data_IF_074464822791
#
_entry.id   IF_074464822791
#
_cell.length_a   1.000
_cell.length_b   1.000
_cell.length_c   1.000
_cell.angle_alpha   90.00
_cell.angle_beta   90.00
_cell.angle_gamma   90.00
#
_symmetry.space_group_name_H-M   'P 1'
#
loop_
_entity.id
_entity.type
_entity.pdbx_description
1 polymer ?
#
# COMPACT_ATOMS: atom_id res chain seq x y z
N UNK A 1 -6.85 13.26 -19.55
CA UNK A 1 -6.97 13.14 -17.98
C UNK A 1 -8.01 14.46 -17.59
N UNK A 2 -9.84 14.43 -16.87
CA UNK A 2 -9.62 15.66 -16.57
C UNK A 2 -9.49 16.19 -15.36
N UNK A 3 -7.93 16.94 -15.20
CA UNK A 3 -7.12 17.43 -13.91
C UNK A 3 -8.39 18.34 -13.06
N UNK A 4 -9.41 18.74 -13.53
CA UNK A 4 -10.35 19.95 -12.57
C UNK A 4 -11.16 18.83 -12.04
N UNK A 5 -11.32 17.86 -12.19
CA UNK A 5 -12.14 17.05 -11.19
C UNK A 5 -11.70 16.29 -9.85
N UNK A 6 -10.00 16.54 -10.10
CA UNK A 6 -9.19 16.00 -8.78
C UNK A 6 -9.06 17.03 -7.37
N UNK A 7 -9.61 18.41 -8.19
CA UNK A 7 -9.83 19.52 -6.98
C UNK A 7 -11.32 19.96 -6.43
N UNK A 8 -12.14 19.54 -7.31
CA UNK A 8 -13.31 19.53 -7.33
C UNK A 8 -13.45 18.74 -5.58
N UNK A 9 -14.41 19.57 -4.88
CA UNK A 9 -15.12 19.02 -3.66
C UNK A 9 -15.96 17.88 -3.41
N UNK A 10 -15.92 16.89 -2.79
CA UNK A 10 -16.78 15.73 -2.62
C UNK A 10 -17.44 15.51 -1.39
N UNK A 11 -18.71 15.89 -1.96
CA UNK A 11 -19.86 15.49 -0.67
C UNK A 11 -19.60 14.50 0.26
N UNK A 12 -19.38 15.42 1.60
CA UNK A 12 -19.16 14.51 2.94
C UNK A 12 -17.72 13.99 3.40
N UNK A 13 -17.08 14.16 2.53
CA UNK A 13 -15.42 14.09 2.52
C UNK A 13 -15.18 14.32 3.88
N UNK A 14 -14.98 15.47 3.61
CA UNK A 14 -14.18 16.10 4.89
C UNK A 14 -15.13 16.38 6.42
N UNK A 15 -16.54 16.21 5.93
CA UNK A 15 -17.43 15.30 7.58
C UNK A 15 -16.93 13.88 7.94
N UNK A 16 -16.76 13.15 6.69
CA UNK A 16 -15.95 11.73 7.54
C UNK A 16 -14.94 11.22 7.62
N UNK A 17 -14.06 12.43 6.96
CA UNK A 17 -12.23 12.31 7.43
C UNK A 17 -12.40 13.02 8.92
N UNK A 18 -13.20 14.40 9.29
CA UNK A 18 -13.25 14.60 10.41
C UNK A 18 -13.67 13.78 11.70
N UNK A 19 -14.71 13.06 11.53
CA UNK A 19 -15.59 11.64 12.57
C UNK A 19 -14.30 10.92 12.55
N UNK A 20 -13.40 10.64 11.59
CA UNK A 20 -12.02 9.44 11.60
C UNK A 20 -11.35 10.28 12.50
N UNK A 21 -11.03 11.19 12.15
CA UNK A 21 -9.83 12.49 13.15
C UNK A 21 -10.18 12.21 14.38
N UNK A 22 -11.05 12.85 15.02
CA UNK A 22 -11.87 12.79 16.40
C UNK A 22 -11.87 11.20 16.79
N UNK A 23 -12.29 10.20 16.08
CA UNK A 23 -12.04 8.33 16.79
C UNK A 23 -10.13 8.66 16.77
N UNK A 24 -9.78 8.76 15.69
CA UNK A 24 -8.14 8.22 15.76
C UNK A 24 -7.43 9.31 17.11
N UNK A 25 -7.85 10.60 17.71
CA UNK A 25 -7.33 11.28 18.47
C UNK A 25 -8.46 10.84 20.08
N UNK A 26 -8.68 9.77 20.23
CA UNK A 26 -9.37 9.41 21.45
C UNK A 26 -8.25 8.07 21.40
N UNK A 27 -8.13 7.29 20.82
CA UNK A 27 -7.21 6.42 20.51
C UNK A 27 -5.46 6.82 20.94
N UNK A 28 -4.82 8.31 21.29
CA UNK A 28 -4.02 8.79 21.32
C UNK A 28 -3.66 8.52 23.17
N UNK A 29 -4.62 8.66 23.46
CA UNK A 29 -5.19 8.76 25.38
C UNK A 29 -5.52 7.99 25.49
N UNK A 30 -6.18 6.69 24.75
CA UNK A 30 -6.64 5.30 25.46
C UNK A 30 -8.34 5.09 25.43
N UNK A 31 -8.79 4.01 25.43
CA UNK A 31 -10.22 3.69 25.24
C UNK A 31 -10.66 2.96 26.63
N UNK A 32 -10.13 2.94 27.63
CA UNK A 32 -9.93 2.55 28.90
C UNK A 32 -11.32 3.43 29.53
N UNK A 33 -10.90 4.74 29.92
CA UNK A 33 -11.33 5.67 30.51
C UNK A 33 -11.25 6.93 29.68
N UNK A 34 -12.09 7.31 28.55
CA UNK A 34 -11.57 8.54 27.71
C UNK A 34 -12.38 9.41 28.72
N UNK A 35 -12.07 10.67 28.62
CA UNK A 35 -12.63 12.17 28.92
C UNK A 35 -13.25 12.45 28.47
N UNK A 36 -14.44 13.18 29.09
CA UNK A 36 -15.51 13.69 28.65
C UNK A 36 -15.53 14.18 26.98
N UNK A 37 -14.57 15.04 26.85
CA UNK A 37 -13.65 15.49 25.93
C UNK A 37 -13.50 14.59 24.90
N UNK A 38 -13.01 13.57 25.33
CA UNK A 38 -12.88 12.59 24.08
C UNK A 38 -14.35 11.54 23.69
N UNK A 39 -15.37 11.72 24.48
CA UNK A 39 -16.60 11.52 24.07
C UNK A 39 -17.60 11.81 22.73
N UNK A 40 -17.10 13.18 22.63
CA UNK A 40 -17.19 13.29 21.23
C UNK A 40 -16.87 13.02 20.10
N UNK A 41 -15.53 12.41 20.05
CA UNK A 41 -15.19 11.64 18.76
C UNK A 41 -15.75 10.24 18.53
N UNK A 42 -16.14 9.74 19.81
CA UNK A 42 -16.73 8.34 19.91
C UNK A 42 -18.32 8.88 19.40
N UNK A 43 -18.57 9.71 19.80
CA UNK A 43 -20.28 10.06 19.35
C UNK A 43 -19.98 10.37 17.88
N UNK A 44 -19.21 10.90 17.46
CA UNK A 44 -18.88 11.49 16.01
C UNK A 44 -19.00 10.67 15.44
N UNK A 45 -18.14 9.72 15.61
CA UNK A 45 -18.29 7.90 15.18
C UNK A 45 -19.15 7.37 14.47
N UNK A 46 -20.58 7.18 15.80
CA UNK A 46 -21.51 6.84 15.31
C UNK A 46 -22.22 7.36 14.95
N UNK A 47 -22.49 8.86 14.98
CA UNK A 47 -23.75 9.42 13.93
C UNK A 47 -22.83 9.56 12.41
N UNK A 48 -21.66 9.58 12.40
CA UNK A 48 -21.19 8.42 10.83
C UNK A 48 -21.58 8.09 10.46
N UNK A 49 -21.59 6.61 11.10
CA UNK A 49 -22.40 5.46 10.34
C UNK A 49 -23.77 4.95 11.05
N UNK A 50 -24.28 5.87 11.20
CA UNK A 50 -26.39 6.16 12.12
C UNK A 50 -26.96 5.78 10.70
N UNK A 51 -26.49 5.90 9.24
CA UNK A 51 -27.01 5.57 8.31
C UNK A 51 -27.15 4.24 7.98
N UNK A 52 -26.25 3.61 8.24
CA UNK A 52 -25.49 2.02 8.46
C UNK A 52 -25.86 0.58 9.36
N UNK A 53 -26.01 -0.71 8.16
CA UNK A 53 -26.42 -1.68 9.46
C UNK A 53 -25.18 -1.81 10.60
N UNK A 54 -24.53 -1.08 10.81
CA UNK A 54 -23.20 -0.91 11.65
C UNK A 54 -23.86 0.14 12.67
N UNK A 55 -24.95 0.70 12.85
CA UNK A 55 -25.46 1.74 13.43
C UNK A 55 -25.64 1.46 15.17
N UNK A 56 -26.79 0.47 15.64
CA UNK A 56 -26.91 -0.12 16.42
C UNK A 56 -25.63 -0.48 17.25
N UNK A 57 -24.57 -1.58 16.79
CA UNK A 57 -23.72 -2.10 17.46
C UNK A 57 -22.61 -1.16 17.56
N UNK A 58 -22.38 0.21 17.00
CA UNK A 58 -21.63 1.34 16.59
C UNK A 58 -22.01 2.58 17.89
N UNK A 59 -23.30 2.44 17.89
CA UNK A 59 -23.74 3.05 19.18
C UNK A 59 -23.52 2.64 20.57
N UNK A 60 -23.81 1.46 20.45
CA UNK A 60 -23.54 0.40 21.87
C UNK A 60 -22.15 0.94 22.29
N UNK A 61 -21.31 0.32 21.16
CA UNK A 61 -19.94 0.45 21.54
C UNK A 61 -19.32 1.99 21.78
N UNK A 62 -19.76 3.02 20.99
CA UNK A 62 -19.48 4.05 21.82
C UNK A 62 -19.93 4.72 23.17
N UNK A 63 -20.86 4.53 23.61
CA UNK A 63 -21.55 4.63 24.66
C UNK A 63 -21.17 3.75 25.78
N UNK A 64 -20.78 2.39 25.64
CA UNK A 64 -20.03 1.23 27.04
C UNK A 64 -18.67 1.79 26.47
N UNK A 65 -17.60 2.33 25.73
CA UNK A 65 -16.44 2.84 25.36
C UNK A 65 -16.46 4.34 26.48
N UNK A 66 -17.16 5.42 26.42
CA UNK A 66 -17.64 6.74 26.77
C UNK A 66 -17.61 6.07 28.44
N UNK A 67 -18.40 4.95 28.46
CA UNK A 67 -18.44 4.68 30.49
C UNK A 67 -17.56 3.71 30.84
N UNK A 68 -16.53 3.35 30.10
CA UNK A 68 -14.96 2.95 30.64
C UNK A 68 -15.90 1.50 30.62
N UNK A 69 -16.70 1.03 30.12
CA UNK A 69 -17.42 -0.52 30.54
C UNK A 69 -16.99 -1.49 28.70
N UNK A 70 -16.24 -0.67 27.99
CA UNK A 70 -16.45 -1.52 26.82
C UNK A 70 -14.99 -2.76 26.54
N UNK A 71 -15.25 -4.10 26.22
CA UNK A 71 -14.57 -4.83 25.49
C UNK A 71 -14.13 -5.10 24.37
N UNK A 72 -13.66 -6.44 23.93
CA UNK A 72 -13.05 -6.63 22.94
C UNK A 72 -14.24 -6.65 21.63
N UNK A 73 -15.45 -6.75 21.66
CA UNK A 73 -16.81 -6.79 20.46
C UNK A 73 -16.42 -5.36 20.46
N UNK A 74 -16.81 -4.53 21.40
CA UNK A 74 -16.87 -3.27 21.32
C UNK A 74 -15.70 -2.56 20.62
N UNK A 75 -14.98 -2.62 20.53
CA UNK A 75 -13.53 -2.42 20.07
C UNK A 75 -13.55 -2.44 18.58
N UNK A 76 -14.00 -3.89 18.39
CA UNK A 76 -14.33 -4.95 17.26
C UNK A 76 -15.25 -4.00 16.02
N UNK A 77 -16.05 -3.41 16.86
CA UNK A 77 -17.44 -2.51 16.04
C UNK A 77 -16.56 -1.07 15.81
N UNK A 78 -16.12 -0.47 16.55
CA UNK A 78 -15.51 0.69 16.20
C UNK A 78 -14.12 0.98 15.16
N UNK A 79 -13.64 -0.42 15.00
CA UNK A 79 -12.67 -0.77 14.25
C UNK A 79 -13.39 -0.89 13.09
N UNK A 80 -14.34 -1.32 12.56
CA UNK A 80 -15.26 -1.54 11.91
C UNK A 80 -15.75 -0.51 11.11
N UNK A 81 -16.56 0.04 12.16
CA UNK A 81 -17.11 1.29 11.83
C UNK A 81 -16.32 2.54 11.04
N UNK A 82 -14.58 2.47 11.68
CA UNK A 82 -13.88 3.59 10.50
C UNK A 82 -13.18 2.85 9.46
N UNK A 83 -13.05 1.70 9.77
CA UNK A 83 -12.49 1.30 8.41
C UNK A 83 -13.86 1.02 7.51
N UNK A 84 -14.98 1.25 7.63
CA UNK A 84 -15.86 1.34 6.52
C UNK A 84 -16.60 2.78 6.12
N UNK A 85 -15.81 3.80 7.24
CA UNK A 85 -16.01 5.05 6.80
C UNK A 85 -14.60 5.55 5.92
N UNK A 86 -13.66 5.05 6.03
CA UNK A 86 -12.70 4.88 5.11
C UNK A 86 -13.03 4.32 3.88
N UNK A 87 -13.54 3.25 4.12
CA UNK A 87 -13.73 2.74 2.82
C UNK A 87 -15.05 3.53 1.47
N UNK A 88 -16.05 4.34 2.43
CA UNK A 88 -16.86 4.90 1.80
C UNK A 88 -15.97 6.64 1.24
N UNK A 89 -14.82 6.87 1.86
CA UNK A 89 -14.43 7.62 1.50
C UNK A 89 -12.98 7.64 -0.04
N UNK A 90 -12.59 6.18 0.02
CA UNK A 90 -11.88 5.31 -0.88
C UNK A 90 -12.98 4.88 -2.08
N UNK A 91 -14.42 4.71 -2.33
CA UNK A 91 -14.95 4.28 -3.33
C UNK A 91 -15.64 5.70 -3.82
N UNK A 92 -15.48 6.87 -2.66
CA UNK A 92 -16.41 8.29 -3.45
C UNK A 92 -14.62 8.93 -4.43
N UNK A 93 -13.30 8.34 -3.95
CA UNK A 93 -12.23 9.68 -4.33
C UNK A 93 -11.60 8.73 -5.58
N UNK A 94 -12.04 6.83 -6.11
CA UNK A 94 -11.99 6.13 -6.86
C UNK A 94 -13.15 6.22 -8.06
N UNK A 95 -14.09 6.80 -7.89
CA UNK A 95 -15.27 7.22 -8.74
C UNK A 95 -15.04 8.30 -9.43
N UNK A 96 -14.70 9.97 -8.52
CA UNK A 96 -13.64 10.63 -9.08
C UNK A 96 -12.69 10.45 -9.70
N UNK A 97 -11.49 9.28 -9.58
CA UNK A 97 -10.51 8.93 -10.64
C UNK A 97 -11.01 8.37 -11.61
N UNK A 98 -12.04 7.69 -11.76
CA UNK A 98 -12.75 6.75 -12.71
C UNK A 98 -13.30 8.02 -13.82
N UNK A 99 -13.97 9.11 -13.40
CA UNK A 99 -14.11 10.24 -14.11
C UNK A 99 -13.03 11.33 -14.95
N UNK A 100 -11.83 11.16 -14.01
CA UNK A 100 -10.65 12.40 -14.62
C UNK A 100 -9.86 11.37 -15.65
N UNK A 101 -9.99 10.25 -15.09
CA UNK A 101 -9.56 8.82 -16.51
C UNK A 101 -10.06 8.80 -17.28
N UNK A 102 -11.25 8.77 -16.91
CA UNK A 102 -12.28 8.15 -18.68
C UNK A 102 -12.58 6.36 -18.81
N UNK A 103 -12.08 5.88 -17.73
CA UNK A 103 -11.70 4.44 -18.44
C UNK A 103 -13.18 3.22 -17.96
N UNK A 104 -13.18 2.14 -18.02
CA UNK A 104 -14.21 1.40 -17.82
C UNK A 104 -14.43 1.08 -16.57
N UNK A 105 -15.62 1.41 -15.77
CA UNK A 105 -15.75 0.68 -14.67
C UNK A 105 -15.32 -0.36 -14.23
N UNK A 106 -14.52 -0.53 -12.50
CA UNK A 106 -15.06 -2.49 -12.37
C UNK A 106 -15.96 -2.68 -12.43
N UNK A 107 -16.21 -4.42 -12.57
CA UNK A 107 -16.65 -5.01 -12.50
C UNK A 107 -17.12 -5.30 -11.30
N UNK A 108 -18.24 -5.94 -10.12
CA UNK A 108 -18.15 -6.00 -9.12
C UNK A 108 -18.45 -7.24 -9.28
N UNK A 109 -17.55 -8.34 -8.88
CA UNK A 109 -17.55 -10.16 -8.63
C UNK A 109 -17.84 -10.16 -7.50
N UNK A 110 -19.40 -10.74 -7.05
CA UNK A 110 -19.65 -11.04 -5.53
C UNK A 110 -18.57 -12.38 -5.35
N UNK A 111 -17.35 -12.26 -4.23
CA UNK A 111 -17.00 -13.84 -4.02
C UNK A 111 -17.27 -14.22 -2.50
N UNK A 112 -17.80 -15.47 -1.97
CA UNK A 112 -18.20 -16.04 -1.20
C UNK A 112 -17.15 -16.82 -0.09
N UNK A 113 -17.58 -16.29 0.84
CA UNK A 113 -16.07 -16.59 2.11
C UNK A 113 -16.01 -17.88 2.15
N UNK A 114 -14.76 -18.71 2.30
CA UNK A 114 -14.22 -20.14 2.68
C UNK A 114 -14.59 -20.29 4.11
N UNK A 115 -14.90 -21.04 4.85
CA UNK A 115 -14.55 -21.22 6.05
C UNK A 115 -13.17 -21.89 6.54
N UNK A 116 -12.43 -21.29 7.43
CA UNK A 116 -11.08 -21.57 8.38
C UNK A 116 -11.31 -22.35 9.45
N UNK A 117 -10.32 -22.86 9.56
CA UNK A 117 -10.15 -24.21 10.94
C UNK A 117 -9.18 -23.72 12.21
N UNK A 118 -10.24 -24.40 12.89
CA UNK A 118 -9.99 -24.46 14.63
C UNK A 118 -8.42 -23.92 14.85
N UNK A 119 -7.26 -24.35 15.09
CA UNK A 119 -5.90 -23.95 14.95
C UNK A 119 -6.03 -22.07 15.06
N UNK A 120 -6.15 -21.68 13.87
CA UNK A 120 -6.03 -20.36 13.58
C UNK A 120 -7.08 -19.51 14.78
N UNK A 121 -7.79 -19.79 15.21
CA UNK A 121 -9.14 -19.33 16.37
C UNK A 121 -8.04 -18.65 17.40
N UNK A 122 -7.09 -19.47 17.91
CA UNK A 122 -6.40 -18.90 18.79
C UNK A 122 -5.72 -18.48 19.06
N UNK A 123 -5.09 -18.29 18.11
CA UNK A 123 -3.66 -17.27 17.44
C UNK A 123 -4.70 -15.56 17.28
N UNK A 124 -5.50 -15.76 16.64
CA UNK A 124 -6.76 -14.36 16.52
C UNK A 124 -6.84 -14.23 17.62
N UNK A 125 -7.19 -14.73 18.65
CA UNK A 125 -7.76 -14.35 20.14
C UNK A 125 -6.49 -13.61 21.04
N UNK A 126 -5.25 -14.10 20.67
CA UNK A 126 -4.02 -13.94 21.32
C UNK A 126 -3.52 -12.68 20.57
N UNK A 127 -3.63 -11.92 19.48
CA UNK A 127 -3.26 -11.10 18.44
C UNK A 127 -4.36 -10.24 18.95
N UNK A 128 -5.52 -10.41 18.91
CA UNK A 128 -7.41 -9.39 19.23
C UNK A 128 -6.81 -8.65 20.90
N UNK A 129 -6.41 -9.85 21.68
CA UNK A 129 -6.05 -9.36 23.05
C UNK A 129 -4.88 -8.23 23.45
N UNK A 130 -3.79 -8.48 22.74
CA UNK A 130 -2.60 -7.41 22.46
C UNK A 130 -3.42 -6.32 21.98
N UNK A 131 -4.25 -6.16 21.14
CA UNK A 131 -4.59 -4.82 20.09
C UNK A 131 -5.43 -4.61 21.24
N UNK A 132 -6.19 -4.77 21.80
CA UNK A 132 -7.62 -4.12 22.61
C UNK A 132 -6.30 -3.93 23.90
N UNK A 133 -5.61 -4.17 24.67
CA UNK A 133 -4.44 -3.76 25.77
C UNK A 133 -4.01 -2.63 24.80
N UNK A 134 -3.43 -2.62 24.22
CA UNK A 134 -2.81 -1.03 23.39
C UNK A 134 -4.34 -0.36 23.18
N UNK A 135 -5.24 -0.77 22.40
CA UNK A 135 -6.66 0.93 22.79
C UNK A 135 -6.71 1.23 23.93
N UNK A 136 -6.79 -0.43 25.08
CA UNK A 136 -6.86 0.71 26.93
C UNK A 136 -6.02 1.68 26.89
N UNK A 137 -4.41 1.68 26.71
CA UNK A 137 -3.68 2.01 26.87
C UNK A 137 -3.49 3.45 26.31
N UNK A 138 -3.76 3.11 24.90
CA UNK A 138 -3.59 4.35 23.92
C UNK A 138 -1.94 4.81 23.67
N UNK A 139 -2.18 5.73 22.60
CA UNK A 139 -0.38 5.69 21.79
C UNK A 139 0.44 6.10 23.19
N UNK A 140 -0.08 7.11 24.05
CA UNK A 140 1.16 8.15 25.37
C UNK A 140 0.62 6.55 26.00
N UNK A 141 -0.13 5.68 26.23
CA UNK A 141 0.34 4.46 27.55
C UNK A 141 0.85 3.78 27.20
N UNK A 142 1.76 3.75 25.69
CA UNK A 142 2.75 2.52 25.58
C UNK A 142 3.68 2.69 26.36
N UNK A 143 4.27 1.00 26.73
CA UNK A 143 5.62 1.34 26.87
C UNK A 143 6.30 0.10 26.81
N UNK A 144 7.60 -0.60 27.34
CA UNK A 144 8.11 -1.44 26.77
C UNK A 144 7.56 -3.14 26.85
N UNK A 145 6.66 -3.44 28.15
CA UNK A 145 6.65 -4.59 27.96
C UNK A 145 5.19 -4.88 27.23
N UNK A 146 4.75 -3.63 27.20
CA UNK A 146 3.30 -4.03 26.45
C UNK A 146 3.40 -4.10 24.76
N UNK A 147 4.22 -3.35 24.41
CA UNK A 147 4.75 -3.57 22.96
C UNK A 147 5.63 -5.32 22.74
N UNK A 148 6.69 -5.40 23.78
CA UNK A 148 6.78 -6.50 23.69
C UNK A 148 5.71 -7.86 23.52
N UNK A 149 4.94 -7.67 24.55
CA UNK A 149 3.92 -8.71 24.08
C UNK A 149 3.34 -9.24 22.68
N UNK A 150 3.52 -8.07 21.57
CA UNK A 150 3.66 -8.88 20.01
C UNK A 150 4.56 -9.93 19.33
N UNK A 151 5.38 -9.85 20.25
CA UNK A 151 6.81 -10.66 19.98
C UNK A 151 6.09 -12.30 19.97
N UNK A 152 5.60 -13.01 21.11
CA UNK A 152 5.19 -14.91 21.10
C UNK A 152 4.35 -14.40 19.85
N UNK A 153 2.65 -13.96 19.84
CA UNK A 153 2.26 -14.14 18.95
C UNK A 153 3.13 -13.45 17.40
N UNK A 154 3.52 -12.73 16.87
CA UNK A 154 4.17 -12.93 15.27
C UNK A 154 4.89 -14.37 15.88
N UNK A 155 5.79 -14.78 16.97
CA UNK A 155 6.71 -15.89 16.30
C UNK A 155 5.87 -17.13 16.16
N UNK A 156 4.41 -17.17 16.88
CA UNK A 156 3.94 -18.60 16.32
C UNK A 156 2.68 -18.33 15.15
N UNK A 157 2.47 -17.05 14.78
CA UNK A 157 2.01 -16.95 13.36
C UNK A 157 2.72 -16.95 12.15
N UNK A 158 4.04 -16.74 12.26
CA UNK A 158 5.04 -16.84 11.07
C UNK A 158 4.90 -18.06 10.23
N UNK A 159 5.02 -18.98 11.15
CA UNK A 159 5.30 -20.24 10.72
C UNK A 159 3.92 -21.15 9.46
N UNK A 160 2.73 -20.75 9.62
CA UNK A 160 1.50 -20.76 9.00
C UNK A 160 0.67 -19.45 7.86
N UNK A 161 1.09 -20.38 7.08
CA UNK A 161 0.93 -19.50 5.75
C UNK A 161 -0.16 -18.71 6.41
N UNK A 162 -1.84 -18.84 5.96
CA UNK A 162 -2.48 -18.09 6.19
C UNK A 162 -2.57 -17.01 7.31
N UNK A 163 -1.65 -17.08 8.11
CA UNK A 163 -1.50 -16.44 9.26
C UNK A 163 -0.66 -14.97 9.01
N UNK A 164 0.54 -15.20 7.91
CA UNK A 164 1.45 -14.64 7.74
C UNK A 164 1.31 -12.99 7.25
N UNK A 165 -0.09 -12.73 6.98
CA UNK A 165 -0.33 -11.18 6.51
C UNK A 165 -0.55 -10.61 7.87
N UNK A 166 -1.42 -11.02 8.59
CA UNK A 166 -1.44 -10.67 9.79
C UNK A 166 -0.51 -10.40 10.30
N UNK A 167 0.38 -11.77 10.72
CA UNK A 167 2.05 -11.29 11.39
C UNK A 167 2.55 -10.60 10.88
N UNK A 168 2.81 -10.28 9.82
CA UNK A 168 3.45 -9.46 9.42
C UNK A 168 3.18 -7.78 9.49
N UNK A 169 1.96 -7.67 9.76
CA UNK A 169 1.37 -6.63 9.66
C UNK A 169 1.78 -5.88 11.25
N UNK A 170 1.33 -7.16 12.19
CA UNK A 170 1.94 -6.65 13.84
C UNK A 170 2.79 -7.02 14.12
N UNK A 171 4.05 -7.80 12.87
CA UNK A 171 5.69 -7.15 13.24
C UNK A 171 6.46 -5.42 13.42
N UNK A 172 5.62 -5.60 11.58
CA UNK A 172 5.81 -4.06 11.65
C UNK A 172 5.26 -2.98 12.53
N UNK A 173 3.91 -3.35 12.69
CA UNK A 173 3.08 -2.05 13.68
C UNK A 173 4.22 -1.97 15.20
N UNK A 174 4.32 -3.37 15.84
CA UNK A 174 5.08 -3.31 16.75
C UNK A 174 6.58 -2.89 16.98
N UNK A 175 7.04 -3.14 15.57
CA UNK A 175 8.85 -2.38 16.00
C UNK A 175 8.66 -0.94 15.83
N UNK A 176 7.26 -0.27 14.86
CA UNK A 176 7.15 0.91 15.18
C UNK A 176 6.85 1.73 16.24
N UNK A 177 5.95 0.92 17.23
CA UNK A 177 5.57 1.55 18.87
C UNK A 177 6.91 1.30 19.26
N UNK A 178 7.65 0.18 19.00
CA UNK A 178 8.89 -0.31 20.06
C UNK A 178 10.00 1.33 19.91
N UNK A 179 9.87 1.50 18.45
CA UNK A 179 11.19 2.66 18.29
C UNK A 179 10.28 4.13 18.91
N UNK A 180 9.33 4.06 18.96
CA UNK A 180 8.57 5.34 19.64
C UNK A 180 8.44 5.09 21.21
N UNK A 181 8.60 3.98 21.91
CA UNK A 181 8.41 3.41 23.38
C UNK A 181 9.68 4.77 24.07
N UNK A 182 9.29 5.31 25.43
CA UNK A 182 7.64 5.31 25.94
C UNK A 182 6.94 6.15 25.49
N UNK A 183 6.08 5.65 24.99
CA UNK A 183 4.92 6.70 24.71
C UNK A 183 4.46 8.21 25.03
N UNK A 184 4.15 8.52 26.56
CA UNK A 184 4.48 9.34 27.28
C UNK A 184 6.01 10.35 26.98
N UNK A 185 6.42 10.03 26.13
CA UNK A 185 7.48 10.83 25.83
C UNK A 185 7.71 11.69 24.33
N UNK A 186 6.15 11.63 23.98
CA UNK A 186 6.60 11.65 21.84
C UNK A 186 5.91 12.92 22.31
N UNK A 187 6.33 13.88 21.59
CA UNK A 187 6.43 15.09 20.92
C UNK A 187 5.43 14.78 20.02
N UNK A 188 5.25 14.03 19.09
CA UNK A 188 4.66 14.12 17.81
C UNK A 188 4.06 12.69 17.38
N UNK A 189 2.71 11.96 17.38
CA UNK A 189 2.05 11.19 17.62
C UNK A 189 2.01 10.51 16.01
N UNK A 190 2.27 9.23 15.26
CA UNK A 190 1.59 9.50 13.63
C UNK A 190 0.21 9.06 14.07
N UNK A 191 -0.85 9.91 14.58
CA UNK A 191 -2.51 9.34 14.81
C UNK A 191 -3.06 8.73 14.24
N UNK A 192 -3.11 9.00 12.71
CA UNK A 192 -3.69 7.89 11.47
C UNK A 192 -3.80 6.64 11.22
N UNK A 193 -2.06 6.88 10.72
CA UNK A 193 -1.17 5.89 10.61
C UNK A 193 -1.30 4.99 11.63
N UNK A 194 -1.24 5.14 12.81
CA UNK A 194 -1.35 4.02 13.71
C UNK A 194 -2.42 3.76 14.02
N UNK A 195 -3.23 4.51 14.06
CA UNK A 195 -5.23 3.38 13.90
C UNK A 195 -5.29 3.05 12.66
N UNK A 196 -4.89 3.29 11.82
CA UNK A 196 -5.11 2.40 10.36
C UNK A 196 -4.31 1.19 10.63
N UNK A 197 -3.41 0.76 11.28
CA UNK A 197 -2.43 -0.20 11.53
C UNK A 197 -3.27 -1.07 12.10
N UNK A 198 -4.00 -0.46 13.51
CA UNK A 198 -4.48 -1.17 14.34
C UNK A 198 -5.71 -1.37 14.55
N UNK A 199 -6.40 -0.20 13.13
CA UNK A 199 -8.21 -1.21 12.90
C UNK A 199 -8.12 -2.14 11.80
N UNK A 200 -6.90 -2.22 11.03
CA UNK A 200 -7.01 -3.58 10.05
C UNK A 200 -6.62 -4.58 10.82
N UNK A 201 -5.61 -4.46 11.67
CA UNK A 201 -4.97 -5.93 12.37
C UNK A 201 -6.07 -6.18 13.24
N UNK A 202 -7.37 -5.33 14.11
CA UNK A 202 -8.29 -5.86 14.75
C UNK A 202 -8.94 -6.82 13.49
N UNK A 203 -9.36 -6.19 12.24
CA UNK A 203 -10.14 -6.26 11.84
C UNK A 203 -10.00 -8.18 10.93
N UNK A 204 -8.61 -7.92 10.64
CA UNK A 204 -7.49 -9.10 9.94
C UNK A 204 -7.97 -10.75 11.23
N UNK A 205 -8.17 -10.32 12.15
CA UNK A 205 -8.03 -11.59 13.23
C UNK A 205 -9.63 -12.28 12.98
N UNK A 206 -10.57 -11.27 12.75
CA UNK A 206 -11.90 -12.28 12.68
C UNK A 206 -12.23 -13.71 11.28
N UNK A 207 -12.91 -14.23 11.58
CA UNK A 207 -13.02 -15.15 10.72
C UNK A 207 -13.55 -14.51 9.44
N UNK A 208 -12.39 -14.94 8.09
CA UNK A 208 -13.25 -14.53 6.50
C UNK A 208 -12.52 -13.43 6.36
N UNK A 209 -11.77 -12.77 6.92
CA UNK A 209 -11.03 -11.06 7.25
C UNK A 209 -9.99 -11.64 6.05
N UNK A 210 -9.35 -12.82 6.47
CA UNK A 210 -7.82 -13.24 5.69
C UNK A 210 -8.67 -14.56 4.72
N UNK A 211 -9.85 -14.81 3.87
CA UNK A 211 -9.94 -15.86 3.13
C UNK A 211 -9.38 -15.25 2.05
N UNK A 212 -8.53 -15.77 1.35
CA UNK A 212 -7.62 -15.66 0.00
C UNK A 212 -9.06 -15.47 -0.90
N UNK A 213 -9.29 -14.60 -1.96
CA UNK A 213 -10.32 -14.78 -2.96
C UNK A 213 -9.77 -15.80 -3.93
N UNK A 214 -11.02 -15.88 -4.66
CA UNK A 214 -10.54 -17.56 -5.50
C UNK A 214 -9.71 -16.76 -6.43
N UNK A 215 -8.65 -17.97 -7.27
CA UNK A 215 -7.59 -17.66 -7.40
C UNK A 215 -7.84 -18.20 -9.12
N UNK A 216 -8.47 -17.07 -10.23
CA UNK A 216 -8.30 -17.64 -10.62
C UNK A 216 -6.64 -17.92 -12.32
N UNK A 217 -6.94 -18.65 -12.71
CA UNK A 217 -5.51 -18.63 -13.73
C UNK A 217 -5.41 -17.67 -14.99
N UNK A 218 -4.27 -16.37 -14.74
CA UNK A 218 -4.18 -15.35 -15.79
C UNK A 218 -3.52 -16.12 -16.78
N UNK A 219 -3.90 -16.17 -18.18
CA UNK A 219 -3.20 -16.46 -19.57
C UNK A 219 -3.57 -15.41 -20.60
N UNK A 220 -2.46 -15.12 -21.15
CA UNK A 220 -2.61 -13.43 -21.77
C UNK A 220 -0.93 -13.03 -21.69
N UNK A 221 -1.04 -11.73 -22.08
CA UNK A 221 0.21 -10.96 -22.37
C UNK A 221 0.52 -9.79 -21.32
N UNK A 222 1.44 -10.01 -20.22
CA UNK A 222 1.46 -8.89 -19.06
C UNK A 222 2.75 -7.24 -20.13
N UNK A 223 2.19 -6.11 -19.56
CA UNK A 223 2.72 -5.10 -20.08
C UNK A 223 3.13 -4.28 -19.16
N UNK A 224 4.42 -4.58 -18.58
CA UNK A 224 4.78 -3.15 -17.61
C UNK A 224 4.38 -1.71 -18.03
N UNK A 225 3.90 -1.02 -16.72
CA UNK A 225 4.06 0.21 -16.70
C UNK A 225 4.89 0.59 -16.13
N UNK A 226 5.57 0.38 -14.94
CA UNK A 226 6.62 0.75 -13.92
C UNK A 226 6.51 -0.18 -12.45
N UNK A 227 7.27 0.75 -11.38
CA UNK A 227 7.61 -0.10 -10.38
C UNK A 227 7.44 0.58 -9.45
N UNK A 228 6.61 0.67 -8.11
CA UNK A 228 6.91 1.06 -7.06
C UNK A 228 7.43 0.33 -5.67
N UNK A 229 8.61 1.18 -5.24
CA UNK A 229 9.65 -0.05 -4.69
C UNK A 229 9.07 0.77 -2.50
N UNK A 230 8.59 -0.01 -2.30
CA UNK A 230 7.87 -0.21 -1.09
C UNK A 230 9.47 -0.57 0.00
N UNK A 231 9.86 0.07 1.09
CA UNK A 231 10.52 -0.05 1.75
C UNK A 231 10.18 0.45 3.19
N UNK A 232 10.62 -1.14 3.76
CA UNK A 232 10.05 -0.40 5.52
C UNK A 232 11.91 -1.53 6.04
N UNK A 233 12.17 -0.95 7.08
CA UNK A 233 13.17 -0.95 8.41
C UNK A 233 13.25 -2.94 8.22
N UNK A 234 12.84 -3.62 7.98
CA UNK A 234 12.48 -5.02 8.16
C UNK A 234 12.26 -5.88 7.05
N UNK A 235 11.61 -5.32 6.07
CA UNK A 235 11.53 -5.62 4.95
C UNK A 235 11.35 -4.88 3.17
N UNK A 236 11.29 -5.34 1.94
CA UNK A 236 11.25 -4.79 1.03
C UNK A 236 10.18 -4.99 -0.06
N UNK A 237 9.65 -4.68 -0.73
CA UNK A 237 8.68 -4.62 -1.88
C UNK A 237 8.65 -4.39 -3.36
N UNK A 238 8.95 -4.87 -4.47
CA UNK A 238 9.05 -4.29 -5.13
C UNK A 238 7.59 -4.62 -6.52
N UNK A 239 6.60 -3.12 -6.45
CA UNK A 239 5.18 -3.70 -7.13
C UNK A 239 5.20 -3.30 -8.48
N UNK A 240 5.08 -4.26 -9.69
CA UNK A 240 4.93 -4.08 -10.64
C UNK A 240 3.99 -3.60 -11.14
N UNK A 241 3.59 -2.46 -11.64
CA UNK A 241 2.10 -1.98 -12.28
C UNK A 241 2.03 -2.60 -13.79
N UNK A 242 0.76 -2.91 -14.18
CA UNK A 242 1.01 -3.57 -15.67
C UNK A 242 -0.49 -3.38 -16.43
N UNK A 243 -0.55 -3.37 -17.48
CA UNK A 243 -1.47 -3.98 -18.22
C UNK A 243 -1.90 -5.20 -18.46
N UNK A 244 -2.37 -6.30 -18.39
CA UNK A 244 -2.65 -7.70 -18.67
C UNK A 244 -3.97 -7.28 -19.92
N UNK A 245 -3.49 -8.55 -20.80
CA UNK A 245 -4.07 -8.14 -21.73
C UNK A 245 -4.14 -9.57 -22.18
N UNK A 246 -5.83 -10.17 -21.79
CA UNK A 246 -6.41 -11.87 -21.77
C UNK A 246 -6.20 -12.30 -23.25
N UNK A 247 -5.53 -13.18 -23.44
CA UNK A 247 -5.16 -14.44 -24.36
C UNK A 247 -6.52 -14.52 -25.25
N UNK A 248 -8.16 -14.74 -24.32
CA UNK A 248 -8.77 -14.82 -24.89
C UNK A 248 -9.65 -13.59 -25.74
N UNK A 249 -8.75 -12.64 -25.70
CA UNK A 249 -9.39 -11.22 -26.16
C UNK A 249 -9.92 -10.60 -25.44
N UNK A 250 -10.35 -11.19 -24.61
CA UNK A 250 -11.06 -9.80 -23.27
C UNK A 250 -10.65 -9.11 -23.28
N UNK A 251 -11.64 -7.79 -22.24
CA UNK A 251 -11.13 -6.52 -21.70
C UNK A 251 -9.60 -6.44 -21.38
N UNK A 252 -8.35 -6.15 -21.53
CA UNK A 252 -7.47 -5.38 -21.05
C UNK A 252 -7.72 -5.08 -19.76
N UNK A 253 -7.03 -5.40 -18.36
CA UNK A 253 -7.45 -5.25 -17.17
C UNK A 253 -5.92 -4.68 -16.41
N UNK A 254 -6.23 -3.66 -15.49
CA UNK A 254 -4.61 -3.13 -14.71
C UNK A 254 -4.91 -4.14 -13.46
N UNK A 255 -3.68 -4.73 -13.35
CA UNK A 255 -2.89 -5.95 -12.69
C UNK A 255 -1.66 -5.11 -11.57
N UNK A 256 -1.24 -5.77 -11.09
CA UNK A 256 -0.20 -5.64 -9.91
C UNK A 256 0.77 -7.06 -10.00
N UNK A 257 1.74 -7.04 -9.97
CA UNK A 257 2.56 -8.00 -9.80
C UNK A 257 3.84 -7.77 -8.56
N UNK A 258 3.87 -8.30 -7.47
CA UNK A 258 4.49 -8.22 -6.17
C UNK A 258 5.56 -9.18 -5.76
N UNK A 259 7.11 -8.78 -5.55
CA UNK A 259 7.92 -9.75 -5.13
C UNK A 259 8.34 -8.67 -4.04
N UNK A 260 8.69 -9.43 -2.53
CA UNK A 260 8.87 -9.47 -1.31
C UNK A 260 10.10 -9.75 -0.72
N UNK A 261 10.69 -9.30 0.19
CA UNK A 261 11.76 -10.09 0.86
C UNK A 261 12.28 -9.26 2.10
N UNK A 262 12.25 -9.98 3.09
CA UNK A 262 12.85 -9.82 4.31
C UNK A 262 14.12 -8.77 3.82
N UNK A 263 14.55 -8.33 4.65
CA UNK A 263 15.33 -7.03 4.89
C UNK A 263 15.88 -6.73 6.26
N UNK A 264 17.52 -6.66 6.20
CA UNK A 264 17.72 -5.59 7.14
C UNK A 264 17.52 -3.80 7.23
N UNK A 265 17.77 -3.84 7.98
CA UNK A 265 17.76 -1.97 7.90
C UNK A 265 18.61 -1.64 7.48
N UNK A 266 20.25 -1.81 7.05
CA UNK A 266 20.80 -1.43 6.20
C UNK A 266 21.13 -1.95 5.16
N UNK A 267 20.45 -2.03 4.49
CA UNK A 267 20.40 -3.12 2.92
C UNK A 267 19.29 -1.70 2.32
N UNK A 268 20.08 -0.33 1.98
CA UNK A 268 19.64 0.68 1.18
C UNK A 268 19.48 0.76 0.07
N UNK A 269 18.52 1.49 -0.97
CA UNK A 269 18.93 1.82 -2.17
C UNK A 269 19.42 1.02 -3.33
N UNK A 270 20.21 0.63 -4.06
CA UNK A 270 20.17 -0.29 -5.55
C UNK A 270 20.78 -1.50 -4.54
N UNK A 271 20.91 -1.61 -3.44
CA UNK A 271 20.99 -3.46 -2.58
C UNK A 271 19.83 -3.84 -2.16
N UNK A 272 18.58 -2.85 -2.52
CA UNK A 272 16.97 -3.83 -2.12
C UNK A 272 17.10 -4.86 -3.70
N UNK A 273 17.34 -4.82 -4.87
CA UNK A 273 17.28 -4.91 -6.02
C UNK A 273 17.78 -6.52 -5.63
N UNK A 274 19.15 -6.15 -5.01
CA UNK A 274 19.62 -7.86 -4.72
C UNK A 274 19.00 -8.68 -3.73
N UNK A 275 18.33 -8.17 -2.90
CA UNK A 275 16.90 -9.29 -2.42
C UNK A 275 15.95 -9.82 -3.13
N UNK A 276 15.61 -9.27 -4.08
CA UNK A 276 14.39 -9.17 -4.95
C UNK A 276 14.94 -9.79 -6.20
N UNK A 277 16.30 -10.19 -6.28
CA UNK A 277 17.18 -11.18 -7.55
C UNK A 277 16.20 -12.47 -7.57
N UNK A 278 15.75 -13.35 -6.90
CA UNK A 278 15.14 -14.02 -6.56
C UNK A 278 13.98 -14.59 -8.15
N UNK A 279 13.40 -13.42 -8.39
CA UNK A 279 12.30 -13.51 -9.03
C UNK A 279 12.42 -12.44 -10.40
N UNK A 280 13.74 -13.43 -11.39
CA UNK A 280 14.21 -12.42 -12.36
C UNK A 280 13.59 -12.38 -13.08
N UNK A 281 12.92 -13.05 -13.54
CA UNK A 281 12.36 -12.87 -15.31
C UNK A 281 11.18 -11.61 -15.26
N UNK A 282 9.87 -11.19 -14.50
CA UNK A 282 9.69 -9.81 -14.30
C UNK A 282 10.35 -9.18 -13.70
N UNK A 283 11.74 -8.78 -13.19
CA UNK A 283 12.34 -7.76 -12.97
C UNK A 283 12.84 -7.52 -14.10
N UNK A 284 13.41 -8.26 -14.89
CA UNK A 284 14.41 -8.55 -16.26
C UNK A 284 13.39 -7.79 -16.70
N UNK A 285 11.88 -8.09 -17.17
CA UNK A 285 11.44 -7.46 -18.73
C UNK A 285 10.85 -5.94 -17.86
N UNK A 286 10.89 -5.89 -16.69
CA UNK A 286 10.76 -4.43 -16.92
C UNK A 286 11.77 -3.52 -17.07
N UNK A 287 13.28 -4.19 -16.43
CA UNK A 287 14.46 -3.36 -17.25
C UNK A 287 14.46 -3.25 -18.27
N UNK A 288 14.44 -4.14 -19.32
CA UNK A 288 14.50 -4.45 -20.60
C UNK A 288 13.28 -4.06 -21.61
N UNK A 289 12.09 -3.39 -21.11
CA UNK A 289 11.09 -2.79 -21.83
C UNK A 289 10.64 -3.84 -22.56
N UNK A 290 10.26 -5.08 -21.97
CA UNK A 290 9.81 -6.19 -22.35
C UNK A 290 8.02 -6.63 -21.77
N UNK A 291 7.50 -7.15 -22.46
CA UNK A 291 6.35 -7.60 -21.96
C UNK A 291 6.55 -9.22 -21.57
N UNK A 292 5.49 -9.39 -20.80
CA UNK A 292 6.17 -10.60 -20.43
C UNK A 292 4.44 -12.05 -20.66
N UNK A 293 5.00 -13.11 -21.15
CA UNK A 293 3.50 -14.23 -21.89
C UNK A 293 3.77 -14.58 -20.45
N UNK A 294 1.90 -15.31 -19.90
CA UNK A 294 1.54 -15.44 -18.68
C UNK A 294 1.22 -17.16 -19.06
N UNK A 295 1.41 -18.00 -18.49
CA UNK A 295 0.79 -19.38 -18.80
C UNK A 295 0.06 -19.60 -17.34
N UNK A 296 -1.52 -19.61 -17.38
CA UNK A 296 -2.55 -20.06 -16.30
C UNK A 296 -2.06 -18.76 -14.87
N UNK A 297 -1.14 -17.71 -15.17
CA UNK A 297 -0.85 -17.04 -13.42
C UNK A 297 -1.73 -16.88 -12.80
N UNK A 298 -1.50 -16.96 -11.18
CA UNK A 298 -2.33 -17.25 -10.22
C UNK A 298 -2.95 -15.43 -9.90
N UNK A 299 -4.34 -15.21 -10.34
CA UNK A 299 -4.83 -13.72 -9.81
C UNK A 299 -5.88 -13.55 -9.00
N UNK A 300 -5.33 -12.73 -8.11
CA UNK A 300 -6.55 -12.23 -7.17
C UNK A 300 -7.69 -11.43 -7.71
N UNK A 301 -8.74 -11.79 -6.50
CA UNK A 301 -10.15 -10.81 -7.09
C UNK A 301 -9.60 -9.29 -7.19
N UNK A 302 -8.16 -8.89 -6.83
CA UNK A 302 -8.05 -7.46 -7.01
C UNK A 302 -7.29 -7.06 -7.89
N UNK A 303 -7.18 -7.80 -8.84
CA UNK A 303 -6.00 -7.85 -10.30
C UNK A 303 -4.27 -8.24 -9.17
N UNK A 304 -3.80 -9.11 -8.10
CA UNK A 304 -2.88 -8.66 -7.67
C UNK A 304 -2.24 -10.35 -8.42
N UNK A 305 -1.34 -10.29 -8.91
CA UNK A 305 -0.54 -11.67 -9.60
C UNK A 305 0.39 -12.16 -8.52
N UNK A 306 -0.13 -12.98 -8.07
CA UNK A 306 1.41 -14.12 -7.22
C UNK A 306 1.97 -14.53 -8.30
N UNK A 307 3.56 -14.26 -8.30
CA UNK A 307 4.21 -14.49 -9.28
C UNK A 307 4.63 -16.01 -8.88
N UNK A 308 4.99 -16.25 -10.45
CA UNK A 308 5.40 -17.51 -10.14
C UNK A 308 6.53 -17.92 -11.77
N UNK A 309 7.50 -17.65 -11.53
CA UNK A 309 8.88 -17.62 -12.86
C UNK A 309 8.41 -19.05 -13.56
N UNK A 310 7.74 -20.05 -13.16
CA UNK A 310 7.62 -21.27 -13.89
C UNK A 310 6.37 -21.08 -15.10
N UNK A 311 5.40 -20.10 -14.49
CA UNK A 311 4.19 -19.54 -15.81
C UNK A 311 4.40 -18.47 -16.38
N UNK A 312 5.84 -17.81 -16.68
CA UNK A 312 6.16 -16.50 -17.20
C UNK A 312 7.24 -16.76 -18.12
N UNK A 313 7.03 -16.43 -19.38
CA UNK A 313 8.35 -15.77 -19.96
C UNK A 313 8.20 -14.39 -21.11
N UNK A 314 9.62 -14.09 -21.29
CA UNK A 314 9.88 -12.82 -21.40
C UNK A 314 9.32 -12.82 -23.08
N UNK A 315 8.23 -12.14 -23.36
CA UNK A 315 8.15 -11.78 -24.60
C UNK A 315 8.17 -10.56 -25.75
N UNK A 316 7.55 -9.86 -26.50
CA UNK A 316 8.23 -9.01 -27.56
C UNK A 316 8.66 -7.99 -26.56
N UNK A 317 9.12 -6.61 -27.20
CA UNK A 317 9.57 -5.48 -26.75
C UNK A 317 8.15 -4.79 -26.25
N UNK A 318 8.51 -4.13 -25.28
CA UNK A 318 6.86 -3.39 -24.80
C UNK A 318 7.53 -1.84 -24.30
N UNK A 319 7.89 -0.70 -25.05
CA UNK A 319 8.01 0.56 -24.84
C UNK A 319 6.50 0.92 -23.65
N UNK A 320 7.65 1.22 -22.26
CA UNK A 320 6.31 2.12 -21.58
C UNK A 320 5.34 3.03 -21.85
N UNK A 321 5.89 3.43 -22.41
CA UNK A 321 5.13 5.18 -23.00
C UNK A 321 4.03 4.53 -24.07
N UNK A 322 4.74 3.96 -25.43
CA UNK A 322 3.94 3.38 -26.22
C UNK A 322 2.67 2.67 -25.58
N UNK A 323 2.79 1.90 -24.45
CA UNK A 323 1.90 0.61 -23.69
C UNK A 323 1.12 1.69 -23.20
N UNK A 324 1.27 2.98 -22.11
CA UNK A 324 0.74 3.71 -21.24
C UNK A 324 -0.45 4.36 -22.85
N UNK A 325 -0.04 5.01 -23.97
CA UNK A 325 -0.73 5.28 -24.56
C UNK A 325 -1.76 4.62 -25.45
N UNK A 326 -1.92 3.23 -25.97
CA UNK A 326 -2.74 2.31 -26.22
C UNK A 326 -3.05 1.39 -25.67
N UNK A 327 -2.38 0.88 -24.15
CA UNK A 327 -3.16 -0.31 -23.95
C UNK A 327 -3.94 0.47 -22.42
N UNK A 328 -3.43 1.25 -21.34
CA UNK A 328 -3.79 1.56 -20.69
C UNK A 328 -5.61 2.21 -20.96
N UNK A 329 -5.43 3.39 -21.43
CA UNK A 329 -6.69 3.72 -21.57
C UNK A 329 -7.78 2.77 -21.53
N UNK A 330 -7.95 1.83 -22.34
CA UNK A 330 -8.54 0.44 -22.26
C UNK A 330 -9.01 -0.21 -21.17
N UNK A 331 -7.94 -0.45 -20.27
CA UNK A 331 -7.87 -1.28 -19.09
C UNK A 331 -8.76 -1.08 -18.02
N UNK A 332 -9.78 -1.82 -17.43
CA UNK A 332 -10.48 -1.58 -16.67
C UNK A 332 -10.21 -2.47 -15.37
N UNK A 333 -10.14 -1.84 -14.41
CA UNK A 333 -9.70 -1.91 -12.81
C UNK A 333 -10.51 -3.33 -12.39
N UNK A 334 -9.82 -3.48 -11.37
CA UNK A 334 -10.72 -4.87 -10.35
C UNK A 334 -10.99 -4.29 -9.25
N UNK A 335 -12.67 -5.08 -8.92
CA UNK A 335 -12.84 -3.83 -8.01
C UNK A 335 -11.87 -4.49 -6.61
N UNK A 336 -12.10 -3.51 -5.67
CA UNK A 336 -11.59 -3.65 -4.35
C UNK A 336 -12.22 -4.00 -3.41
N UNK A 337 -11.55 -5.30 -2.80
CA UNK A 337 -11.97 -6.15 -1.57
C UNK A 337 -12.51 -5.15 -0.59
N UNK A 338 -13.03 -5.31 0.41
CA UNK A 338 -13.74 -4.42 1.32
C UNK A 338 -13.00 -4.15 2.35
N UNK A 339 -11.95 -4.89 2.82
CA UNK A 339 -11.50 -4.62 4.12
C UNK A 339 -9.95 -3.78 3.07
N UNK A 340 -10.03 -3.72 1.99
CA UNK A 340 -8.98 -3.29 1.35
C UNK A 340 -9.15 -1.18 0.50
N UNK A 341 -10.77 -0.99 1.15
CA UNK A 341 -11.33 0.03 0.30
C UNK A 341 -10.22 1.10 1.97
N UNK A 342 -9.00 1.58 1.27
CA UNK A 342 -8.76 2.75 2.01
C UNK A 342 -8.18 3.68 1.22
N UNK A 343 -8.25 5.01 1.74
CA UNK A 343 -7.92 6.41 1.13
C UNK A 343 -6.25 6.21 0.68
N UNK A 344 -5.49 5.65 1.41
CA UNK A 344 -3.99 5.91 1.30
C UNK A 344 -3.31 4.11 0.24
N UNK A 345 -4.48 3.94 0.27
CA UNK A 345 -4.31 2.37 -1.24
C UNK A 345 -4.70 2.79 -2.43
N UNK A 346 -5.31 4.07 -2.62
CA UNK A 346 -5.43 4.21 -3.70
C UNK A 346 -4.01 4.50 -4.78
N UNK A 347 -3.92 3.94 -5.77
CA UNK A 347 -2.50 4.10 -6.27
C UNK A 347 -3.03 3.98 -7.92
N UNK A 348 -3.35 4.64 -8.96
CA UNK A 348 -3.99 4.48 -10.07
C UNK A 348 -3.26 4.65 -11.15
N UNK A 349 -2.70 3.92 -12.04
CA UNK A 349 -1.86 4.00 -13.54
C UNK A 349 -2.38 5.21 -14.27
N UNK A 350 -1.57 6.09 -14.20
CA UNK A 350 -2.16 7.13 -15.35
C UNK A 350 -0.63 7.89 -16.23
N UNK A 351 -1.26 8.37 -17.58
CA UNK A 351 -0.39 8.47 -18.59
C UNK A 351 -1.00 10.37 -18.23
N UNK A 352 0.81 11.33 -18.39
CA UNK A 352 0.25 12.71 -18.43
C UNK A 352 1.47 12.84 -19.38
N UNK A 353 1.22 13.98 -19.98
CA UNK A 353 1.42 14.47 -21.22
C UNK A 353 1.05 15.79 -21.63
N UNK A 354 1.98 16.93 -22.22
CA UNK A 354 1.50 17.92 -22.52
C UNK A 354 1.47 18.67 -21.43
N UNK A 355 2.09 18.40 -20.39
CA UNK A 355 2.00 19.56 -18.86
C UNK A 355 3.05 20.38 -19.12
N UNK A 356 3.11 21.34 -18.47
CA UNK A 356 4.57 22.59 -17.56
C UNK A 356 4.76 21.67 -16.27
N UNK A 357 5.80 21.82 -16.04
CA UNK A 357 6.61 21.32 -14.68
C UNK A 357 6.81 22.81 -14.21
N UNK A 358 6.59 23.18 -12.83
CA UNK A 358 6.68 24.15 -11.85
C UNK A 358 7.30 23.57 -10.39
N UNK A 359 8.55 24.23 -10.68
CA UNK A 359 9.56 24.13 -9.12
C UNK A 359 9.17 25.01 -8.25
N UNK A 360 8.67 25.04 -7.03
CA UNK A 360 8.98 26.23 -6.13
C UNK A 360 9.28 25.20 -5.13
N UNK A 361 9.34 26.23 -3.48
CA UNK A 361 9.88 25.98 -2.58
C UNK A 361 9.33 24.89 -2.14
N UNK A 362 8.17 23.90 -2.06
CA UNK A 362 7.19 22.97 -1.76
C UNK A 362 7.45 21.72 -2.54
N UNK A 363 8.48 21.79 -3.62
CA UNK A 363 8.51 20.42 -4.34
C UNK A 363 8.29 20.88 -6.17
N UNK A 364 8.16 19.42 -6.40
CA UNK A 364 7.75 19.17 -7.68
C UNK A 364 6.45 19.39 -8.37
N UNK A 365 6.10 20.30 -9.24
CA UNK A 365 4.13 19.85 -9.83
C UNK A 365 4.01 20.22 -11.17
N UNK A 366 3.37 19.57 -11.64
CA UNK A 366 2.93 19.46 -13.20
C UNK A 366 1.02 20.07 -12.78
N UNK A 367 1.82 21.33 -14.29
CA UNK A 367 0.24 21.76 -14.54
C UNK A 367 -0.18 21.44 -15.71
N UNK A 368 -1.13 20.44 -15.30
CA UNK A 368 -2.18 19.81 -16.61
C UNK A 368 -3.21 20.29 -16.89
N UNK A 369 -3.92 20.52 -18.19
CA UNK A 369 -4.85 21.44 -18.23
C UNK A 369 -5.35 22.77 -17.78
N UNK A 370 -4.09 23.60 -16.94
CA UNK A 370 -4.23 24.71 -15.96
C UNK A 370 -4.51 24.58 -14.65
N UNK A 371 -4.39 23.16 -14.18
CA UNK A 371 -4.72 22.54 -13.14
C UNK A 371 -3.35 22.54 -12.43
N UNK A 372 -3.23 22.54 -10.61
CA UNK A 372 -1.71 22.16 -10.41
C UNK A 372 -2.23 20.61 -9.90
N UNK A 373 -1.00 20.06 -9.88
CA UNK A 373 -1.59 18.78 -9.58
C UNK A 373 0.15 18.64 -9.00
N UNK A 374 0.12 18.34 -7.88
CA UNK A 374 1.77 18.32 -6.90
C UNK A 374 2.21 16.49 -7.35
N UNK A 375 3.67 16.41 -7.37
CA UNK A 375 4.10 15.37 -7.67
C UNK A 375 4.95 15.01 -6.49
N UNK A 376 5.08 13.78 -6.07
CA UNK A 376 5.43 13.15 -4.58
C UNK A 376 6.43 12.31 -5.16
N UNK A 377 7.87 13.34 -5.28
CA UNK A 377 8.96 13.08 -5.62
C UNK A 377 9.65 12.04 -4.61
N UNK A 378 9.40 12.14 -3.22
CA UNK A 378 10.17 11.36 -2.00
C UNK A 378 10.24 10.33 -2.06
N UNK A 379 8.49 9.61 -3.03
CA UNK A 379 8.16 8.35 -2.93
C UNK A 379 9.61 7.82 -4.60
N UNK A 380 9.93 8.55 -5.03
CA UNK A 380 10.76 7.87 -6.18
C UNK A 380 12.20 7.30 -5.42
N UNK A 381 12.26 5.93 -5.72
CA UNK A 381 13.09 5.05 -5.03
C UNK A 381 14.39 5.29 -5.37
N UNK A 382 15.55 5.37 -4.37
CA UNK A 382 16.98 5.88 -4.84
C UNK A 382 17.36 4.66 -4.87
N UNK A 383 16.43 3.49 -5.30
CA UNK A 383 17.03 2.06 -5.47
C UNK A 383 17.15 2.17 -7.83
N UNK A 384 17.07 3.63 -7.68
CA UNK A 384 16.83 3.58 -9.60
C UNK A 384 17.75 4.76 -10.30
N UNK A 385 17.36 5.20 -11.33
CA UNK A 385 18.08 6.12 -11.88
C UNK A 385 16.98 7.45 -11.88
N UNK A 386 15.75 6.80 -11.76
CA UNK A 386 14.85 8.36 -11.89
C UNK A 386 15.40 9.08 -10.37
N UNK A 387 15.40 10.44 -10.71
CA UNK A 387 15.13 11.78 -9.53
C UNK A 387 14.37 12.23 -9.56
N UNK A 388 14.43 13.78 -8.48
CA UNK A 388 13.46 14.66 -8.74
C UNK A 388 14.44 15.40 -9.87
N UNK A 389 14.79 15.98 -10.32
CA UNK A 389 15.37 16.41 -11.33
C UNK A 389 15.52 15.71 -12.41
N UNK A 390 15.41 14.60 -12.72
CA UNK A 390 14.85 13.71 -14.27
C UNK A 390 13.44 13.70 -14.33
N UNK A 391 12.72 14.11 -13.47
CA UNK A 391 11.01 14.07 -12.91
C UNK A 391 10.44 15.85 -13.52
N UNK A 392 11.38 16.79 -13.17
CA UNK A 392 11.30 17.67 -13.54
C UNK A 392 11.72 18.73 -14.78
N UNK A 393 12.69 17.40 -15.21
CA UNK A 393 12.93 17.90 -16.55
C UNK A 393 11.82 16.86 -18.28
N UNK A 394 11.23 16.46 -17.40
CA UNK A 394 10.33 15.48 -18.12
C UNK A 394 9.28 16.52 -19.13
N UNK A 395 8.87 15.23 -20.28
CA UNK A 395 7.90 16.24 -21.08
C UNK A 395 6.66 15.17 -21.31
N UNK A 396 6.82 13.49 -20.09
CA UNK A 396 5.54 12.89 -20.76
C UNK A 396 5.93 12.24 -19.40
N UNK A 397 5.01 11.60 -18.59
CA UNK A 397 5.32 10.74 -17.51
C UNK A 397 3.86 9.82 -17.78
N UNK A 398 4.64 8.44 -16.98
CA UNK A 398 3.51 7.62 -16.36
C UNK A 398 4.14 7.18 -14.99
N UNK A 399 2.77 7.73 -14.10
CA UNK A 399 2.60 7.47 -12.55
C UNK A 399 1.99 7.25 -11.80
N UNK A 400 1.78 7.19 -10.71
CA UNK A 400 0.74 6.34 -10.08
C UNK A 400 -0.22 7.77 -9.24
N UNK A 401 -1.49 8.09 -9.85
CA UNK A 401 -2.24 8.66 -8.96
C UNK A 401 -2.72 8.58 -7.52
N UNK A 402 -2.66 9.24 -6.46
CA UNK A 402 -2.65 8.31 -5.18
C UNK A 402 -3.46 9.88 -3.91
N UNK A 403 -4.07 9.22 -3.41
CA UNK A 403 -4.69 10.07 -2.57
C UNK A 403 -3.75 9.99 -0.93
N UNK A 404 -3.33 11.66 -0.92
CA UNK A 404 -2.45 11.40 0.49
C UNK A 404 -2.70 13.17 1.51
N UNK A 405 -2.73 12.83 2.75
CA UNK A 405 -3.23 13.87 3.35
C UNK A 405 -4.39 14.96 2.63
N UNK A 406 -5.08 14.30 2.19
CA UNK A 406 -6.29 15.74 1.64
C UNK A 406 -5.94 15.79 -0.02
N UNK A 407 -5.05 15.75 -0.82
CA UNK A 407 -4.71 15.84 -1.88
C UNK A 407 -4.90 14.71 -2.61
N UNK A 408 -5.10 14.69 -3.72
CA UNK A 408 -4.28 13.98 -5.23
C UNK A 408 -2.94 14.41 -5.30
N UNK A 409 -1.88 13.35 -5.31
CA UNK A 409 -0.46 13.82 -5.44
C UNK A 409 -0.35 12.43 -7.06
N UNK A 410 0.62 12.86 -7.68
CA UNK A 410 1.20 11.76 -8.98
C UNK A 410 2.75 11.44 -8.05
N UNK A 411 2.99 10.02 -8.20
CA UNK A 411 3.77 9.67 -7.84
C UNK A 411 4.66 9.07 -9.42
N UNK A 412 5.67 9.47 -9.72
CA UNK A 412 6.18 9.29 -10.87
C UNK A 412 6.75 7.69 -10.98
N UNK A 413 6.43 6.82 -11.90
CA UNK A 413 7.17 5.34 -12.43
C UNK A 413 8.20 5.50 -13.43
N UNK A 414 7.73 6.12 -14.28
CA UNK A 414 8.77 7.06 -15.14
C UNK A 414 8.26 7.96 -15.72
N UNK A 415 9.76 8.57 -16.72
CA UNK A 415 9.12 9.55 -17.43
C UNK A 415 10.41 9.48 -18.51
N UNK A 416 9.69 10.38 -19.55
CA UNK A 416 10.22 11.02 -21.06
C UNK A 416 10.90 12.26 -21.22
N UNK A 417 12.17 12.53 -21.46
CA UNK A 417 12.80 13.53 -21.47
C UNK A 417 13.63 13.46 -22.87
N UNK A 418 13.89 14.76 -23.39
CA UNK A 418 15.10 14.96 -24.66
C UNK A 418 16.22 15.30 -24.01
N UNK A 419 17.30 14.17 -24.47
CA UNK A 419 18.36 14.28 -24.34
C UNK A 419 19.28 14.49 -25.58
N UNK A 420 19.89 15.08 -26.08
CA UNK A 420 20.90 15.62 -27.15
C UNK A 420 19.47 15.53 -28.80
N UNK A 421 18.67 15.67 -28.20
CA UNK A 421 17.52 15.53 -29.47
C UNK A 421 16.81 14.55 -29.71
N UNK A 422 17.02 13.26 -28.79
CA UNK A 422 16.40 11.83 -28.82
C UNK A 422 15.61 12.02 -27.17
N UNK A 423 14.86 11.28 -27.40
CA UNK A 423 13.51 10.98 -26.12
C UNK A 423 14.41 9.76 -25.82
N UNK A 424 14.11 9.65 -24.30
CA UNK A 424 14.63 8.86 -23.72
C UNK A 424 13.69 8.39 -22.67
N UNK A 425 13.39 7.32 -22.79
CA UNK A 425 12.58 7.00 -20.73
C UNK A 425 13.55 6.53 -19.90
N UNK A 426 12.81 7.07 -18.64
CA UNK A 426 13.95 6.79 -17.58
C UNK A 426 12.50 6.26 -16.57
N UNK A 427 12.85 5.04 -15.59
CA UNK A 427 11.68 4.48 -14.98
C UNK A 427 12.32 3.94 -13.98
N UNK A 428 11.64 4.18 -12.84
CA UNK A 428 12.46 3.42 -11.23
C UNK A 428 13.20 1.94 -11.42
N UNK A 429 11.89 0.97 -11.76
CA UNK A 429 12.84 -0.46 -12.26
C UNK A 429 14.03 -0.42 -12.69
N UNK A 430 15.02 0.34 -13.85
CA UNK A 430 15.97 0.00 -14.56
C UNK A 430 17.05 -0.18 -14.21
N UNK A 431 17.19 -0.70 -12.85
CA UNK A 431 18.53 -1.09 -12.34
C UNK A 431 17.42 -2.90 -11.42
N UNK A 432 16.54 -3.10 -11.82
CA UNK A 432 15.92 -4.25 -11.46
C UNK A 432 16.56 -5.59 -11.63
N UNK A 433 16.64 -5.75 -13.30
CA UNK A 433 17.72 -6.67 -13.27
C UNK A 433 19.21 -6.28 -13.54
N UNK A 434 19.46 -5.78 -12.90
CA UNK A 434 20.73 -5.60 -13.01
C UNK A 434 21.07 -4.27 -14.17
N UNK A 435 22.17 -3.57 -14.64
CA UNK A 435 22.13 -2.71 -15.39
C UNK A 435 23.54 -2.59 -15.39
N UNK A 436 23.98 -1.91 -16.57
CA UNK A 436 25.32 -1.18 -17.19
C UNK A 436 25.67 0.27 -16.51
N UNK A 437 24.89 1.17 -16.32
CA UNK A 437 25.00 2.57 -15.64
C UNK A 437 25.89 2.25 -14.39
N UNK A 438 26.99 3.14 -14.83
CA UNK A 438 28.06 3.30 -14.22
C UNK A 438 27.61 3.28 -12.76
N UNK A 439 26.84 4.35 -12.44
CA UNK A 439 25.75 4.89 -10.93
C UNK A 439 26.21 3.46 -10.79
N UNK A 440 24.41 2.59 -11.19
CA UNK A 440 24.05 1.77 -10.79
C UNK A 440 24.68 0.50 -10.86
N UNK A 441 26.18 0.35 -11.15
CA UNK A 441 26.62 -0.43 -10.69
C UNK A 441 27.60 -0.24 -9.63
N UNK A 442 28.12 0.87 -9.57
CA UNK A 442 28.88 0.87 -8.38
C UNK A 442 27.89 1.17 -7.57
N UNK A 443 26.25 1.11 -7.48
CA UNK A 443 25.64 1.38 -5.98
C UNK A 443 25.55 -0.28 -5.85
N UNK A 444 25.35 -0.93 -6.82
CA UNK A 444 25.23 -2.67 -6.42
C UNK A 444 26.39 -3.14 -5.65
N UNK A 445 27.54 -2.55 -6.27
CA UNK A 445 28.99 -3.16 -6.24
C UNK A 445 28.96 -3.02 -4.19
N UNK A 446 28.17 -1.73 -3.69
CA UNK A 446 28.70 -1.47 -2.58
C UNK A 446 27.96 -1.92 -1.27
N UNK A 447 26.69 -2.30 -1.93
CA UNK A 447 25.76 -2.77 -1.35
C UNK A 447 26.04 -4.23 -1.11
N UNK A 448 26.49 -5.27 -2.15
CA UNK A 448 26.58 -6.49 -2.12
C UNK A 448 28.09 -6.55 -0.80
N UNK A 449 28.94 -5.89 -0.86
CA UNK A 449 29.66 -5.56 0.10
C UNK A 449 29.59 -5.83 1.28
N UNK A 450 27.95 -4.87 1.60
CA UNK A 450 27.85 -4.77 2.97
C UNK A 450 26.96 -5.99 3.06
N UNK A 451 26.36 -6.70 2.29
CA UNK A 451 25.43 -7.82 2.79
C UNK A 451 26.68 -8.98 3.10
N UNK A 452 27.50 -9.16 2.26
CA UNK A 452 28.98 -10.09 2.95
C UNK A 452 29.41 -10.07 4.14
N UNK A 453 29.57 -8.86 4.49
CA UNK A 453 29.75 -8.58 6.01
C UNK A 453 28.52 -9.24 7.11
N UNK A 454 27.71 -9.05 6.89
CA UNK A 454 26.46 -9.48 7.49
C UNK A 454 26.26 -10.38 7.14
N UNK A 455 26.13 -11.68 6.36
CA UNK A 455 26.14 -12.95 6.39
C UNK A 455 27.22 -13.73 7.46
N UNK A 456 28.50 -13.00 7.10
CA UNK A 456 29.66 -13.74 7.61
C UNK A 456 29.51 -13.26 9.34
N UNK A 457 29.32 -11.83 9.85
CA UNK A 457 28.57 -11.98 11.10
C UNK A 457 27.38 -13.05 11.65
N UNK A 458 26.66 -12.63 11.04
CA UNK A 458 25.21 -13.55 11.26
C UNK A 458 25.95 -15.17 11.78
N UNK A 459 26.75 -15.92 10.30
CA UNK A 459 27.27 -17.08 10.33
C UNK A 459 28.01 -17.04 11.80
N UNK A 460 28.16 -16.82 11.92
CA UNK A 460 29.78 -16.17 13.30
C UNK A 460 29.07 -16.45 14.55
N UNK A 461 27.91 -16.10 15.01
CA UNK A 461 26.95 -15.78 15.80
C UNK A 461 26.05 -17.15 15.99
N UNK A 462 25.48 -17.81 15.06
CA UNK A 462 25.09 -19.21 14.92
C UNK A 462 25.83 -20.36 14.91
N UNK A 463 26.98 -20.12 15.22
CA UNK A 463 27.94 -20.99 15.46
C UNK A 463 28.63 -21.28 16.81
N UNK A 464 27.96 -20.53 17.34
CA UNK A 464 27.90 -20.23 19.14
C UNK A 464 26.84 -20.95 19.61
#
# INVERSE_FOLDING_TARGET
MRADLLNDTVDGLDEALAAVDGFDGVLVDGLLRPQPAQAVGLAGLAEAVAGSPLAGRVAEAAEKTAAGAAGEDHFVALAAARTALLGSVHDALVARVGEAVGRPGAEESGTAAAAGADRAVNLHAAARSWLCDLARAGWHGIDHELVAGAAPVVSAMLPEPGLRRLAALLDGFAAELAASCPGATLEDVPVRRWADLWSRAVLLTLPGAASAPAVAGATGRLLPLGVDVQEHATAVQAQVHAVFEPADGGTPRLVRASVSAPKPDTVVGAGLWQLLRPHLSLLAAVSEGRAMDLDAMPVTGEGDLIWDDARARAGEPAEVFATARVALPTAAAFATAPLDRHPARIAVPVLLEGYAVEEDGNGVAFQVAGQRLAVDTDRVPAAGPLTPEVVASSGACVGLLRWDAGEFLLQPLAVERTVRRKTVAVHAGAWAGGTTDKAGVRAEKAATDAVKVLRERAGKLLRK
#
